data_IF_157343457621
#
_entry.id   IF_157343457621
#
_cell.length_a   1.000
_cell.length_b   1.000
_cell.length_c   1.000
_cell.angle_alpha   90.00
_cell.angle_beta   90.00
_cell.angle_gamma   90.00
#
_symmetry.space_group_name_H-M   'P 1'
#
loop_
_entity.id
_entity.type
_entity.pdbx_description
1 polymer ?
#
# COMPACT_ATOMS: atom_id res chain seq x y z
N UNK A 1 -6.98 14.17 -17.16
CA UNK A 1 -6.50 13.83 -16.71
C UNK A 1 -6.88 13.42 -15.38
N UNK A 2 -7.97 12.15 -14.79
CA UNK A 2 -8.23 12.17 -13.30
C UNK A 2 -6.95 11.82 -12.57
N UNK A 3 -6.42 12.63 -11.74
CA UNK A 3 -6.21 12.46 -10.87
C UNK A 3 -6.17 10.74 -9.78
N UNK A 4 -5.64 10.35 -10.05
CA UNK A 4 -5.52 8.66 -9.73
C UNK A 4 -5.66 8.60 -8.41
N UNK A 5 -5.64 9.37 -7.62
CA UNK A 5 -5.74 9.15 -5.93
C UNK A 5 -5.07 7.62 -5.75
N UNK A 6 -3.85 7.40 -4.78
CA UNK A 6 -3.33 6.00 -5.06
C UNK A 6 -3.01 5.97 -3.84
N UNK A 7 -3.72 5.13 -2.69
CA UNK A 7 -3.80 4.75 -1.15
C UNK A 7 -2.76 3.91 -1.00
N UNK A 8 -2.05 3.47 -0.25
CA UNK A 8 -1.76 2.31 0.75
C UNK A 8 -1.60 2.39 1.78
N UNK A 9 -1.53 0.93 2.47
CA UNK A 9 -1.74 0.69 3.72
C UNK A 9 -0.73 -0.69 3.92
N UNK A 10 0.10 -0.20 5.09
CA UNK A 10 0.99 -1.59 5.21
C UNK A 10 0.52 -2.08 6.58
N UNK A 11 0.96 -3.56 6.55
CA UNK A 11 0.09 -4.27 7.84
C UNK A 11 1.20 -5.48 7.96
N UNK A 12 1.19 -6.01 9.24
CA UNK A 12 1.52 -6.99 10.02
C UNK A 12 1.27 -8.21 9.44
N UNK A 13 1.96 -9.38 9.33
CA UNK A 13 1.78 -10.46 9.29
C UNK A 13 2.76 -11.24 9.63
N UNK A 14 2.69 -12.55 10.09
CA UNK A 14 3.31 -13.47 10.28
C UNK A 14 4.70 -13.60 10.16
N UNK A 15 4.88 -13.33 8.63
CA UNK A 15 6.35 -13.18 8.08
C UNK A 15 6.62 -12.01 7.70
N UNK A 16 6.03 -10.78 8.61
CA UNK A 16 6.49 -9.60 8.26
C UNK A 16 5.50 -8.41 8.28
N UNK A 17 5.86 -7.83 7.52
CA UNK A 17 4.78 -6.51 7.00
C UNK A 17 5.01 -6.52 5.34
N UNK A 18 3.82 -6.77 4.68
CA UNK A 18 3.09 -6.15 3.73
C UNK A 18 2.35 -5.07 3.42
N UNK A 19 2.41 -4.96 2.01
CA UNK A 19 1.22 -3.60 1.72
C UNK A 19 1.02 -3.30 0.79
N UNK A 20 -0.38 -3.12 0.09
CA UNK A 20 -1.45 -3.15 -0.57
C UNK A 20 -1.61 -1.53 -1.07
N UNK A 21 -1.49 -1.28 -2.15
CA UNK A 21 -2.23 -0.05 -2.92
C UNK A 21 -3.45 -0.72 -3.74
N UNK A 22 -4.16 0.57 -3.73
CA UNK A 22 -5.48 0.92 -4.29
C UNK A 22 -5.36 1.95 -4.91
N UNK A 23 -6.65 2.24 -5.75
CA UNK A 23 -6.84 3.29 -6.30
C UNK A 23 -8.36 3.29 -6.72
N UNK A 24 -9.23 4.25 -6.98
CA UNK A 24 -10.95 3.79 -7.05
C UNK A 24 -11.03 2.68 -8.46
N UNK A 25 -10.79 2.40 -9.10
CA UNK A 25 -10.44 1.66 -10.42
C UNK A 25 -10.16 0.27 -9.63
N UNK A 26 -9.13 0.29 -8.19
CA UNK A 26 -9.16 -0.97 -7.67
C UNK A 26 -7.96 -1.29 -7.08
N UNK A 27 -7.37 -2.45 -6.64
CA UNK A 27 -6.13 -2.74 -6.21
C UNK A 27 -4.79 -2.40 -7.21
N UNK A 28 -4.37 -1.76 -7.13
CA UNK A 28 -2.85 -1.38 -8.13
C UNK A 28 -1.80 -1.92 -8.09
N UNK A 29 -1.36 -2.38 -6.69
CA UNK A 29 -0.64 -3.17 -6.33
C UNK A 29 -0.41 -3.95 -5.11
N UNK A 30 0.43 -5.00 -4.90
CA UNK A 30 0.76 -5.83 -3.81
C UNK A 30 2.17 -5.82 -3.32
N UNK A 31 2.57 -5.77 -2.19
CA UNK A 31 3.92 -5.62 -1.74
C UNK A 31 4.25 -6.91 -0.50
N UNK A 32 5.04 -7.87 -1.05
CA UNK A 32 5.20 -9.36 -0.73
C UNK A 32 6.23 -8.30 0.96
N UNK A 33 6.19 -9.45 1.87
CA UNK A 33 6.04 -9.40 3.15
C UNK A 33 7.97 -9.17 3.15
N UNK A 34 8.21 -7.91 4.02
CA UNK A 34 9.92 -7.81 4.67
C UNK A 34 10.03 -7.43 5.45
N UNK A 35 11.29 -7.14 6.12
CA UNK A 35 10.98 -7.04 7.72
C UNK A 35 10.85 -6.43 8.20
N UNK A 36 10.36 -5.09 7.24
CA UNK A 36 10.43 -3.36 8.36
C UNK A 36 9.30 -2.98 7.73
N UNK A 37 8.15 -2.20 8.29
CA UNK A 37 7.42 -1.31 7.65
C UNK A 37 7.84 -0.65 6.77
N UNK A 38 8.93 0.32 7.37
CA UNK A 38 9.53 1.25 6.57
C UNK A 38 10.31 0.56 5.63
N UNK A 39 10.42 -0.81 5.04
CA UNK A 39 11.41 -1.07 4.10
C UNK A 39 10.27 -1.57 2.62
N UNK A 40 8.81 -2.43 3.57
CA UNK A 40 7.51 -2.17 2.81
C UNK A 40 7.33 -0.79 2.25
N UNK A 41 7.04 0.00 2.94
CA UNK A 41 6.84 1.56 2.56
C UNK A 41 7.74 2.05 0.69
N UNK A 42 9.02 1.65 1.58
CA UNK A 42 9.80 2.43 0.88
C UNK A 42 9.92 1.45 -0.62
N UNK A 43 9.97 0.38 -0.85
CA UNK A 43 9.51 -0.36 -2.00
C UNK A 43 8.20 -0.35 -2.07
N UNK A 44 7.17 0.41 -2.05
CA UNK A 44 5.75 0.30 -2.28
C UNK A 44 6.33 1.92 -2.94
N UNK A 45 5.93 3.11 -2.17
CA UNK A 45 6.34 4.40 -3.03
C UNK A 45 7.72 4.61 -4.26
N UNK A 46 8.37 3.85 -4.33
CA UNK A 46 9.79 3.65 -5.18
C UNK A 46 8.70 3.10 -6.20
N UNK A 47 7.54 3.11 -6.41
CA UNK A 47 7.13 2.54 -7.42
C UNK A 47 5.51 3.12 -7.53
N UNK A 48 5.50 3.42 -6.44
CA UNK A 48 3.92 4.16 -6.32
C UNK A 48 4.17 6.28 -6.17
N UNK A 49 5.28 6.73 -6.39
CA UNK A 49 5.62 7.90 -5.29
C UNK A 49 4.47 9.09 -5.49
N UNK A 50 3.27 9.13 -6.06
CA UNK A 50 2.06 9.25 -5.36
C UNK A 50 1.20 8.77 -4.45
N UNK A 51 1.22 7.59 -3.42
CA UNK A 51 1.14 7.34 -2.96
C UNK A 51 0.82 7.72 -1.78
N UNK A 52 -0.64 7.51 -0.93
CA UNK A 52 -1.05 8.35 0.16
C UNK A 52 -1.43 6.87 0.99
N UNK A 53 -0.13 7.44 2.62
CA UNK A 53 -1.28 6.29 3.35
C UNK A 53 -2.52 6.36 3.27
N UNK A 54 -3.03 5.54 3.63
CA UNK A 54 -4.69 5.13 3.63
C UNK A 54 -5.46 4.20 4.73
N UNK A 55 -6.06 4.40 5.43
CA UNK A 55 -6.71 3.56 6.39
C UNK A 55 -7.85 2.32 5.24
N UNK A 56 -7.91 1.43 5.72
CA UNK A 56 -8.57 0.28 5.21
C UNK A 56 -10.02 1.01 5.31
N UNK A 57 -11.26 1.10 4.04
CA UNK A 57 -12.58 1.39 4.52
C UNK A 57 -12.70 0.15 5.64
N UNK A 58 -13.62 1.12 6.72
CA UNK A 58 -14.26 0.42 7.75
C UNK A 58 -15.12 -0.92 7.03
N UNK A 59 -14.92 -2.29 8.26
CA UNK A 59 -15.67 -3.32 7.69
C UNK A 59 -17.03 -3.12 8.36
N UNK A 60 -18.08 -3.11 7.57
CA UNK A 60 -19.42 -3.17 7.68
C UNK A 60 -19.80 -4.45 7.67
#
# INVERSE_FOLDING_TARGET
MAETRHHYLIFEIAGGFCGIAWSDAGIVRFQLPTKTAEATERLLLRRLPDGEPGAPTPQV
#
